data_IF_320736677355
#
_entry.id   IF_320736677355
#
_cell.length_a   1.000
_cell.length_b   1.000
_cell.length_c   1.000
_cell.angle_alpha   90.00
_cell.angle_beta   90.00
_cell.angle_gamma   90.00
#
_symmetry.space_group_name_H-M   'P 1'
#
loop_
_entity.id
_entity.type
_entity.pdbx_description
1 polymer ?
#
# COMPACT_ATOMS: atom_id res chain seq x y z
N UNK A 1 -3.69 2.82 10.40
CA UNK A 1 -3.79 1.66 10.34
C UNK A 1 -5.06 0.94 10.29
N UNK A 2 -4.84 0.11 9.27
CA UNK A 2 -6.12 -0.28 8.51
C UNK A 2 -5.19 -2.37 8.64
N UNK A 3 -6.16 -2.98 8.85
CA UNK A 3 -5.77 -4.34 8.57
C UNK A 3 -7.14 -5.45 7.94
N UNK A 4 -6.85 -6.22 6.95
CA UNK A 4 -8.09 -7.32 6.39
C UNK A 4 -7.66 -8.90 6.91
N UNK A 5 -8.12 -9.25 7.07
CA UNK A 5 -7.59 -11.24 6.76
C UNK A 5 -7.24 -10.97 4.85
N UNK A 6 -6.73 -12.23 4.79
CA UNK A 6 -6.87 -12.67 3.53
C UNK A 6 -7.45 -12.75 2.75
N UNK A 7 -7.86 -12.79 1.62
CA UNK A 7 -9.65 -13.21 0.85
C UNK A 7 -9.33 -12.76 -0.92
N UNK A 8 -10.00 -12.90 -1.39
CA UNK A 8 -9.87 -12.77 -3.03
C UNK A 8 -9.83 -11.38 -3.66
N UNK A 9 -9.28 -10.20 -2.66
CA UNK A 9 -9.22 -8.82 -3.24
C UNK A 9 -10.38 -8.03 -2.94
N UNK A 10 -11.52 -8.44 -2.26
CA UNK A 10 -12.66 -7.68 -2.18
C UNK A 10 -12.68 -6.50 -1.02
N UNK A 11 -11.21 -6.88 0.37
CA UNK A 11 -11.23 -5.91 0.60
C UNK A 11 -10.10 -4.67 -0.02
N UNK A 12 -10.32 -3.46 0.16
CA UNK A 12 -9.08 -2.66 -0.45
C UNK A 12 -9.01 -1.09 0.15
N UNK A 13 -8.04 -1.04 0.56
CA UNK A 13 -7.12 0.63 0.94
C UNK A 13 -6.54 1.30 -0.43
N UNK A 14 -6.92 2.39 -0.71
CA UNK A 14 -6.81 3.66 -1.77
C UNK A 14 -5.67 4.62 -0.54
N UNK A 15 -4.59 4.60 -1.50
CA UNK A 15 -3.63 6.02 -0.43
C UNK A 15 -3.82 6.93 -1.75
N UNK A 16 -4.25 7.91 -1.96
CA UNK A 16 -4.35 8.95 -2.79
C UNK A 16 -3.68 10.55 -2.45
N UNK A 17 -2.24 10.65 -3.59
CA UNK A 17 -1.91 12.29 -3.27
C UNK A 17 -1.97 13.27 -4.62
N UNK A 18 -1.88 14.11 -4.80
CA UNK A 18 -1.67 15.13 -5.46
C UNK A 18 0.15 15.26 -6.15
N UNK A 19 0.68 15.06 -7.21
CA UNK A 19 2.25 15.35 -7.04
C UNK A 19 2.10 16.19 -8.38
N UNK A 20 3.43 16.63 -8.19
CA UNK A 20 4.03 17.20 -9.71
C UNK A 20 4.69 16.56 -10.39
N UNK A 21 4.27 16.66 -11.96
CA UNK A 21 5.59 15.83 -12.63
C UNK A 21 7.01 15.37 -12.13
N UNK A 22 7.46 14.54 -13.05
CA UNK A 22 8.74 13.52 -12.10
C UNK A 22 9.16 12.54 -11.70
N UNK A 23 10.27 12.56 -10.97
CA UNK A 23 10.87 11.27 -10.46
C UNK A 23 10.57 10.67 -9.47
N UNK A 24 9.43 10.27 -8.81
CA UNK A 24 9.26 10.14 -7.46
C UNK A 24 9.42 8.81 -6.71
N UNK A 25 10.34 8.64 -5.53
CA UNK A 25 10.53 7.51 -5.09
C UNK A 25 9.09 6.68 -3.29
N UNK A 26 8.66 5.72 -4.46
CA UNK A 26 7.36 5.66 -3.19
C UNK A 26 8.21 4.65 -2.06
N UNK A 27 7.35 5.09 -0.95
CA UNK A 27 7.99 3.94 0.42
C UNK A 27 6.57 3.80 0.91
N UNK A 28 6.74 2.07 1.35
CA UNK A 28 5.03 1.82 2.31
C UNK A 28 5.63 1.42 3.71
N UNK A 29 5.15 2.02 5.05
CA UNK A 29 5.38 1.66 6.23
C UNK A 29 4.66 -0.02 6.47
N UNK A 30 5.78 -0.66 7.12
CA UNK A 30 4.90 -1.89 7.73
C UNK A 30 5.49 -1.53 9.44
N UNK A 31 4.23 -1.16 10.29
CA UNK A 31 4.07 -1.12 11.26
C UNK A 31 4.88 -2.46 12.67
N UNK A 32 5.46 -1.36 13.67
CA UNK A 32 5.80 -2.48 14.59
C UNK A 32 5.06 -3.57 14.71
N UNK A 33 5.31 -4.98 14.29
CA UNK A 33 4.38 -5.76 15.25
C UNK A 33 4.00 -5.98 16.24
N UNK A 34 3.53 -5.36 16.85
CA UNK A 34 3.06 -5.16 18.25
C UNK A 34 1.48 -5.72 18.57
N UNK A 35 1.00 -6.75 19.35
CA UNK A 35 -0.19 -6.97 20.14
C UNK A 35 -0.13 -6.74 21.41
N UNK A 36 -0.79 -5.63 21.55
CA UNK A 36 -1.15 -5.79 23.34
C UNK A 36 -2.14 -6.95 24.01
N UNK A 37 -1.00 -7.42 24.58
CA UNK A 37 -2.07 -8.75 25.43
C UNK A 37 -3.31 -8.46 25.25
N UNK A 38 -4.34 -9.56 25.13
CA UNK A 38 -5.78 -9.57 25.18
C UNK A 38 -5.95 -9.91 26.95
N UNK A 39 -5.45 -10.10 27.68
CA UNK A 39 -5.44 -10.81 28.89
C UNK A 39 -4.94 -10.95 29.61
N UNK A 40 -5.00 -10.63 31.41
CA UNK A 40 -4.37 -10.17 32.72
C UNK A 40 -3.33 -11.54 32.55
N UNK A 41 -2.18 -11.89 32.50
CA UNK A 41 -1.51 -13.09 32.95
C UNK A 41 -0.87 -13.72 31.30
N UNK A 42 -1.11 -13.21 30.24
CA UNK A 42 -1.08 -13.82 29.05
C UNK A 42 0.66 -12.70 28.72
N UNK A 43 1.55 -13.48 28.98
CA UNK A 43 3.38 -13.52 28.90
C UNK A 43 3.09 -13.08 27.07
N UNK A 44 3.62 -12.00 26.46
CA UNK A 44 3.79 -10.87 25.28
C UNK A 44 4.29 -12.57 24.10
N UNK A 45 3.00 -13.09 23.65
CA UNK A 45 3.31 -14.00 22.94
C UNK A 45 3.14 -13.28 21.53
N UNK A 46 4.47 -13.71 21.16
CA UNK A 46 4.96 -12.86 19.71
C UNK A 46 4.15 -13.97 18.61
N UNK A 47 2.44 -14.24 18.61
CA UNK A 47 2.01 -14.68 17.71
C UNK A 47 1.65 -13.57 16.61
N UNK A 48 2.51 -13.26 15.80
CA UNK A 48 2.10 -12.70 14.46
C UNK A 48 1.40 -13.27 13.93
N UNK A 49 0.09 -13.21 12.74
CA UNK A 49 -0.34 -13.09 11.72
C UNK A 49 0.78 -13.40 10.84
N UNK A 50 1.06 -14.54 9.87
CA UNK A 50 1.80 -14.88 8.89
C UNK A 50 2.01 -13.87 7.98
N UNK A 51 2.89 -12.73 7.45
CA UNK A 51 2.45 -11.94 6.09
C UNK A 51 2.86 -12.34 5.42
N UNK A 52 2.28 -12.19 4.07
CA UNK A 52 2.95 -12.43 2.57
C UNK A 52 3.33 -11.37 1.49
N UNK A 53 3.05 -11.98 0.36
CA UNK A 53 3.03 -10.98 -0.67
C UNK A 53 1.79 -10.10 -1.03
N UNK A 54 1.75 -9.28 -1.38
CA UNK A 54 0.79 -8.42 -1.53
C UNK A 54 0.06 -7.99 -2.86
N UNK A 55 -1.01 -7.71 -2.96
CA UNK A 55 -1.68 -7.22 -4.53
C UNK A 55 -1.70 -5.97 -4.13
N UNK A 56 -0.50 -5.17 -4.70
CA UNK A 56 -0.72 -3.52 -5.17
C UNK A 56 -0.67 -3.33 -6.37
N UNK A 57 -1.45 -2.25 -6.71
CA UNK A 57 -1.32 -1.37 -7.75
C UNK A 57 -1.33 0.36 -7.77
N UNK A 58 -0.29 0.77 -8.47
CA UNK A 58 0.11 1.87 -8.57
C UNK A 58 -1.07 2.39 -9.84
N UNK A 59 -1.73 3.38 -9.78
CA UNK A 59 -2.06 4.03 -10.91
C UNK A 59 -1.87 5.75 -11.05
N UNK A 60 -1.50 6.40 -12.13
CA UNK A 60 -1.55 7.50 -11.84
C UNK A 60 -3.00 7.86 -13.14
N UNK A 61 -3.35 9.21 -12.39
CA UNK A 61 -4.68 9.91 -13.43
C UNK A 61 -4.17 11.22 -13.64
N UNK A 62 -4.14 11.66 -14.82
CA UNK A 62 -3.57 12.63 -15.53
C UNK A 62 -4.88 13.27 -15.25
N UNK A 63 -4.74 14.88 -15.48
CA UNK A 63 -5.77 16.21 -15.24
C UNK A 63 -6.34 16.28 -16.46
N UNK A 64 -6.06 15.27 -17.38
CA UNK A 64 -7.48 15.36 -18.72
C UNK A 64 -8.41 15.10 -18.68
N UNK A 65 -9.34 16.15 -18.89
CA UNK A 65 -10.62 16.29 -18.78
C UNK A 65 -11.76 15.63 -18.15
N UNK A 66 -11.88 15.33 -17.22
CA UNK A 66 -12.26 14.63 -15.87
C UNK A 66 -14.06 15.19 -16.52
N UNK A 67 -14.27 14.26 -17.20
CA UNK A 67 -16.34 14.66 -17.38
C UNK A 67 -16.77 14.24 -15.90
N UNK A 68 -17.46 14.71 -15.25
CA UNK A 68 -18.29 14.12 -14.12
C UNK A 68 -19.54 13.59 -14.47
N UNK A 69 -19.46 12.06 -13.69
CA UNK A 69 -20.55 10.96 -14.47
C UNK A 69 -19.97 9.71 -15.03
N UNK A 70 -18.45 10.30 -15.26
CA UNK A 70 -17.64 8.90 -16.36
C UNK A 70 -16.77 8.26 -15.04
N UNK A 71 -16.30 7.18 -15.01
CA UNK A 71 -15.61 6.44 -14.58
C UNK A 71 -13.97 6.46 -14.78
N UNK A 72 -13.61 7.45 -14.12
CA UNK A 72 -11.89 8.24 -14.27
C UNK A 72 -11.04 6.86 -14.09
N UNK A 73 -10.60 7.10 -15.89
CA UNK A 73 -9.92 6.04 -15.73
C UNK A 73 -8.38 6.23 -15.60
N UNK A 74 -7.22 5.86 -15.26
CA UNK A 74 -6.02 5.60 -15.03
C UNK A 74 -5.00 5.90 -16.56
N UNK A 75 -4.30 7.01 -16.79
CA UNK A 75 -3.53 7.38 -18.00
C UNK A 75 -2.38 5.88 -17.68
N UNK A 76 -2.11 5.53 -16.89
CA UNK A 76 -0.68 5.01 -16.30
C UNK A 76 -1.21 4.10 -15.21
N UNK A 77 -0.61 2.88 -15.17
CA UNK A 77 -0.56 1.76 -14.29
C UNK A 77 0.39 0.81 -14.45
N UNK A 78 0.86 0.54 -12.78
CA UNK A 78 1.58 -0.11 -12.77
C UNK A 78 1.37 -1.49 -11.37
N UNK A 79 1.31 -2.53 -11.81
CA UNK A 79 1.84 -3.70 -10.60
C UNK A 79 2.66 -3.62 -9.47
N UNK A 80 2.81 -4.13 -8.49
CA UNK A 80 3.70 -3.90 -7.54
C UNK A 80 4.13 -5.04 -6.87
N UNK A 81 4.98 -5.68 -7.18
CA UNK A 81 5.58 -7.06 -6.25
C UNK A 81 6.42 -6.61 -4.82
N UNK A 82 5.20 -6.71 -3.68
CA UNK A 82 6.07 -6.43 -2.68
C UNK A 82 5.41 -7.78 -1.47
N UNK A 83 6.56 -8.30 -1.22
CA UNK A 83 6.53 -9.46 -0.23
C UNK A 83 7.05 -8.67 1.65
N UNK A 84 5.46 -8.39 2.50
CA UNK A 84 5.60 -7.83 3.42
C UNK A 84 6.55 -8.64 4.66
N UNK A 85 5.96 -10.47 3.89
CA UNK A 85 6.88 -11.45 5.19
C UNK A 85 8.69 -11.19 4.75
N UNK A 86 9.01 -10.61 3.87
CA UNK A 86 10.42 -10.09 3.63
C UNK A 86 11.30 -8.59 3.68
N UNK A 87 9.40 -8.03 4.30
CA UNK A 87 9.76 -6.72 4.55
C UNK A 87 10.27 -6.54 5.66
N UNK A 88 10.60 -4.96 6.48
CA UNK A 88 11.79 -4.87 7.81
C UNK A 88 10.50 -4.21 8.36
N UNK A 89 10.62 -3.83 9.23
CA UNK A 89 9.66 -3.10 10.27
C UNK A 89 10.07 -1.62 9.89
N UNK A 90 9.32 -0.72 9.82
CA UNK A 90 9.28 0.74 8.71
C UNK A 90 9.29 1.26 7.85
N UNK A 91 9.90 1.83 7.09
CA UNK A 91 9.82 2.00 5.78
C UNK A 91 10.48 1.52 5.30
N UNK A 92 9.68 0.57 4.13
CA UNK A 92 10.62 -0.52 2.75
C UNK A 92 10.17 0.43 1.24
N UNK A 93 10.72 0.59 0.51
CA UNK A 93 11.01 0.61 -0.67
C UNK A 93 10.14 -0.34 -1.47
N UNK A 94 9.29 0.52 -2.68
CA UNK A 94 8.49 -0.28 -3.22
C UNK A 94 8.78 0.08 -4.97
N UNK A 95 9.34 1.30 -4.85
CA UNK A 95 9.80 1.53 -6.21
C UNK A 95 9.95 2.96 -6.71
N UNK A 96 10.79 3.19 -7.57
CA UNK A 96 10.83 4.95 -8.18
C UNK A 96 10.23 4.70 -9.67
N UNK A 97 9.23 5.76 -9.57
CA UNK A 97 8.00 5.82 -10.65
C UNK A 97 8.74 7.32 -11.58
N UNK A 98 8.85 7.31 -12.49
CA UNK A 98 8.30 8.78 -13.29
C UNK A 98 7.22 8.77 -13.82
N UNK A 99 6.25 9.97 -12.98
CA UNK A 99 5.08 10.23 -12.88
C UNK A 99 4.90 11.65 -13.78
N UNK A 100 3.69 11.50 -14.36
CA UNK A 100 3.19 12.60 -15.22
C UNK A 100 2.49 13.89 -14.48
N UNK A 101 2.42 13.62 -13.22
CA UNK A 101 1.89 14.44 -12.63
C UNK A 101 0.57 14.31 -12.02
N UNK A 102 -0.19 14.89 -11.15
CA UNK A 102 -1.74 15.17 -11.01
C UNK A 102 -1.68 13.90 -9.61
N UNK A 103 -3.43 13.34 -9.80
CA UNK A 103 -3.97 12.47 -9.05
C UNK A 103 -2.58 11.14 -9.06
N UNK A 104 -2.55 10.54 -7.77
CA UNK A 104 -1.51 8.88 -7.92
C UNK A 104 -2.35 8.63 -6.96
N UNK A 105 -2.55 7.31 -6.98
CA UNK A 105 -3.11 6.29 -6.52
C UNK A 105 -2.41 4.85 -6.35
N UNK A 106 -2.00 4.77 -4.98
CA UNK A 106 -1.80 3.00 -4.41
C UNK A 106 -3.27 2.46 -3.78
N UNK A 107 -3.20 1.74 -4.81
CA UNK A 107 -4.32 0.53 -4.43
C UNK A 107 -3.79 -0.45 -3.90
N UNK A 108 -4.19 -1.07 -2.40
CA UNK A 108 -3.69 -2.32 -2.00
C UNK A 108 -4.69 -3.16 -2.02
N UNK A 109 -5.18 -4.58 -2.15
CA UNK A 109 -6.09 -5.51 -1.81
C UNK A 109 -5.93 -6.39 -0.73
N UNK A 110 -6.39 -7.14 -0.09
CA UNK A 110 -6.53 -8.17 1.00
C UNK A 110 -5.94 -9.58 -0.13
N UNK A 111 -6.14 -9.71 -1.07
CA UNK A 111 -5.26 -10.62 -2.11
C UNK A 111 -3.80 -11.06 -1.30
N UNK A 112 -3.88 -11.56 -0.81
CA UNK A 112 -2.05 -12.06 -0.13
C UNK A 112 -2.21 -13.60 -0.18
N UNK A 113 -0.54 -14.04 0.08
CA UNK A 113 0.00 -15.53 0.35
C UNK A 113 0.01 -15.12 1.70
N UNK A 114 -0.14 -14.54 2.56
CA UNK A 114 -0.15 -14.05 3.68
C UNK A 114 -1.51 -14.67 4.38
N UNK A 115 -1.95 -14.80 5.78
CA UNK A 115 -2.89 -14.87 6.42
C UNK A 115 -3.80 -13.24 6.60
N UNK A 116 -3.16 -12.19 6.61
CA UNK A 116 -3.42 -10.41 6.95
C UNK A 116 -2.83 -9.49 5.78
N UNK A 117 -3.38 -8.57 5.08
CA UNK A 117 -2.53 -7.42 4.93
C UNK A 117 -2.79 -6.21 5.68
N UNK A 118 -2.33 -5.78 6.21
CA UNK A 118 -1.88 -4.33 7.25
C UNK A 118 -1.30 -3.20 6.27
N UNK A 119 -2.29 -1.92 6.43
CA UNK A 119 -2.28 -1.28 5.83
C UNK A 119 -2.07 -0.11 6.46
N UNK A 120 -0.86 0.68 6.44
CA UNK A 120 -0.75 2.33 7.87
C UNK A 120 -0.64 3.61 6.74
N UNK A 121 0.82 3.50 6.43
CA UNK A 121 0.95 4.62 5.53
C UNK A 121 1.95 4.77 4.81
N UNK A 122 1.75 5.51 3.17
CA UNK A 122 3.15 5.33 2.08
C UNK A 122 3.62 7.02 2.29
N UNK A 123 4.83 7.18 1.77
CA UNK A 123 5.88 7.88 1.65
C UNK A 123 5.69 8.55 0.02
N UNK A 124 5.83 9.39 -0.52
CA UNK A 124 6.41 10.19 -1.40
C UNK A 124 7.86 10.96 -1.11
N UNK A 125 8.67 10.63 -2.39
CA UNK A 125 9.98 11.26 -2.22
C UNK A 125 10.47 11.32 -2.96
N UNK A 126 10.70 13.08 -3.57
CA UNK A 126 11.93 13.06 -5.14
C UNK A 126 12.96 12.31 -5.44
N UNK A 127 12.99 11.79 -6.19
CA UNK A 127 14.17 10.55 -6.44
C UNK A 127 14.73 11.47 -7.85
N UNK A 128 16.02 11.71 -6.94
CA UNK A 128 17.79 12.60 -7.65
C UNK A 128 17.17 11.73 -9.33
#
# INVERSE_FOLDING_TARGET
MAWAESGDGDNRVFFTVELAPGRWRLDYYLPERRIPGRWEGDRERIMYPRLGSMEMRLSAFENADFVPGTSRKPGREWRLDFDAALGQTGWNKLGEFDLPGGEIRLEISNRTTGEVVVADAVRWRRAD
#
